data_IF_482204485315
#
_entry.id   IF_482204485315
#
_cell.length_a   1.000
_cell.length_b   1.000
_cell.length_c   1.000
_cell.angle_alpha   90.00
_cell.angle_beta   90.00
_cell.angle_gamma   90.00
#
_symmetry.space_group_name_H-M   'P 1'
#
loop_
_entity.id
_entity.type
_entity.pdbx_description
1 polymer ?
#
# COMPACT_ATOMS: atom_id res chain seq x y z
N UNK A 1 -10.21 8.09 20.46
CA UNK A 1 -11.37 6.48 20.00
C UNK A 1 -10.49 6.43 18.83
N UNK A 2 -9.87 7.15 17.65
CA UNK A 2 -9.47 6.69 16.66
C UNK A 2 -8.23 5.76 16.62
N UNK A 3 -7.73 5.80 17.27
CA UNK A 3 -6.41 4.76 17.37
C UNK A 3 -6.81 3.49 17.23
N UNK A 4 -7.66 3.35 18.56
CA UNK A 4 -8.44 2.03 18.63
C UNK A 4 -9.29 1.18 17.61
N UNK A 5 -9.80 2.45 16.56
CA UNK A 5 -10.62 2.14 15.03
C UNK A 5 -9.44 1.60 14.25
N UNK A 6 -8.43 2.30 14.18
CA UNK A 6 -6.98 2.03 13.55
C UNK A 6 -6.49 0.46 13.27
N UNK A 7 -6.40 0.12 14.90
CA UNK A 7 -5.48 -1.20 15.45
C UNK A 7 -7.07 -2.02 14.73
N UNK A 8 -8.61 -1.60 15.45
CA UNK A 8 -9.17 -2.71 15.17
C UNK A 8 -9.15 -3.24 13.40
N UNK A 9 -9.27 -2.20 13.25
CA UNK A 9 -9.06 -2.56 11.01
C UNK A 9 -7.74 -2.88 10.65
N UNK A 10 -6.46 -2.92 11.43
CA UNK A 10 -5.40 -3.35 10.77
C UNK A 10 -5.48 -5.02 11.64
N UNK A 11 -6.11 -5.08 12.80
CA UNK A 11 -6.12 -7.00 13.29
C UNK A 11 -6.94 -7.21 12.46
N UNK A 12 -8.41 -7.01 11.86
CA UNK A 12 -9.42 -7.47 11.20
C UNK A 12 -8.60 -7.61 10.32
N UNK A 13 -8.07 -7.05 9.07
CA UNK A 13 -7.44 -6.97 7.95
C UNK A 13 -6.34 -8.22 7.93
N UNK A 14 -5.70 -8.27 8.64
CA UNK A 14 -4.49 -9.38 9.20
C UNK A 14 -4.50 -10.74 9.17
N UNK A 15 -5.51 -10.75 10.44
CA UNK A 15 -6.42 -11.95 10.58
C UNK A 15 -7.17 -12.45 9.55
N UNK A 16 -7.72 -11.75 8.32
CA UNK A 16 -8.69 -12.58 7.44
C UNK A 16 -7.22 -13.13 6.43
N UNK A 17 -5.95 -12.26 6.52
CA UNK A 17 -4.99 -12.52 4.81
C UNK A 17 -4.73 -13.57 6.04
N UNK A 18 -3.60 -13.85 7.31
CA UNK A 18 -3.05 -14.79 7.59
C UNK A 18 -4.40 -16.11 7.82
N UNK A 19 -5.07 -15.91 8.06
CA UNK A 19 -6.48 -17.38 8.32
C UNK A 19 -6.65 -17.83 6.65
N UNK A 20 -6.76 -17.15 5.41
CA UNK A 20 -7.42 -17.66 4.35
C UNK A 20 -5.60 -18.05 4.03
N UNK A 21 -4.15 -17.53 4.38
CA UNK A 21 -2.88 -17.96 3.89
C UNK A 21 -2.65 -19.22 4.14
N UNK A 22 -2.96 -19.30 5.73
CA UNK A 22 -2.93 -20.71 6.38
C UNK A 22 -3.71 -21.61 6.19
N UNK A 23 -5.16 -21.22 5.61
CA UNK A 23 -6.55 -22.52 5.29
C UNK A 23 -5.58 -22.83 3.57
N UNK A 24 -4.89 -22.29 3.50
CA UNK A 24 -4.05 -22.57 1.58
C UNK A 24 -3.27 -23.85 1.94
N UNK A 25 -2.33 -23.85 2.41
CA UNK A 25 -1.39 -24.57 3.41
C UNK A 25 -2.48 -26.56 3.60
N UNK A 26 -3.61 -25.43 4.36
CA UNK A 26 -3.91 -26.69 5.23
C UNK A 26 -5.34 -27.75 4.09
N UNK A 27 -5.63 -27.06 3.34
CA UNK A 27 -7.04 -27.45 2.23
C UNK A 27 -5.53 -28.49 1.48
N UNK A 28 -4.18 -28.25 0.80
CA UNK A 28 -3.76 -28.71 0.18
C UNK A 28 -3.12 -29.76 0.80
N UNK A 29 -2.74 -29.84 2.12
CA UNK A 29 -2.62 -30.98 2.65
C UNK A 29 -2.89 -31.91 3.26
N UNK A 30 -4.17 -31.65 3.67
CA UNK A 30 -5.09 -32.80 3.97
C UNK A 30 -5.58 -33.38 2.39
N UNK A 31 -5.51 -32.77 0.83
CA UNK A 31 -5.96 -33.55 -0.17
C UNK A 31 -5.00 -34.24 -0.72
N UNK A 32 -3.42 -34.15 0.07
CA UNK A 32 -2.59 -35.35 -0.35
C UNK A 32 -2.60 -36.43 1.35
N UNK A 33 -3.36 -35.96 2.01
CA UNK A 33 -3.64 -37.02 3.51
C UNK A 33 -2.50 -36.75 4.14
N UNK A 34 -1.84 -35.47 4.18
CA UNK A 34 -0.88 -35.06 5.22
C UNK A 34 -1.64 -34.79 6.51
N UNK A 35 -0.92 -35.31 7.69
CA UNK A 35 -1.47 -35.12 8.94
C UNK A 35 -1.43 -33.18 9.24
N UNK A 36 -2.49 -33.25 9.68
CA UNK A 36 -2.38 -31.65 10.05
C UNK A 36 -2.99 -31.34 12.02
N UNK A 37 -1.66 -30.98 12.88
CA UNK A 37 -2.05 -31.01 14.12
C UNK A 37 -2.33 -30.03 14.47
N UNK A 38 -2.16 -28.28 13.90
CA UNK A 38 -2.41 -27.15 14.59
C UNK A 38 -2.93 -26.37 13.44
N UNK A 39 -4.34 -25.38 13.64
CA UNK A 39 -4.15 -24.22 12.73
C UNK A 39 -4.56 -23.47 13.92
N UNK A 40 -3.12 -22.73 13.48
CA UNK A 40 -3.90 -21.39 14.85
C UNK A 40 -3.52 -19.88 13.75
N UNK A 41 -4.56 -18.74 14.09
CA UNK A 41 -4.43 -17.63 13.99
C UNK A 41 -3.91 -16.82 15.40
N UNK A 42 -2.60 -16.64 15.03
CA UNK A 42 -1.57 -15.77 15.90
C UNK A 42 -0.92 -16.88 16.85
N UNK A 43 0.94 -16.59 17.30
CA UNK A 43 0.92 -17.86 17.85
C UNK A 43 1.01 -18.02 19.15
N UNK A 44 0.86 -19.12 19.87
CA UNK A 44 0.63 -19.50 20.68
C UNK A 44 1.97 -19.76 21.50
N UNK A 45 3.43 -18.05 21.03
CA UNK A 45 3.94 -18.57 22.15
C UNK A 45 4.60 -18.59 23.98
N UNK A 46 4.95 -19.61 24.28
CA UNK A 46 5.51 -19.61 25.51
C UNK A 46 4.01 -20.52 26.28
N UNK A 47 3.50 -21.25 25.37
CA UNK A 47 2.33 -21.76 25.42
C UNK A 47 1.17 -21.38 26.11
N UNK A 48 0.82 -20.07 25.85
CA UNK A 48 -0.32 -19.12 26.60
C UNK A 48 -1.31 -19.02 25.16
N UNK A 49 -2.58 -19.07 25.18
CA UNK A 49 -3.43 -19.08 23.97
C UNK A 49 -4.35 -18.46 24.49
N UNK A 50 -5.28 -17.71 23.79
CA UNK A 50 -6.39 -17.30 23.97
C UNK A 50 -7.59 -17.99 23.93
N UNK A 51 -7.86 -18.77 23.18
CA UNK A 51 -8.88 -19.70 22.88
C UNK A 51 -8.20 -21.39 21.99
N UNK A 52 -9.04 -22.05 22.24
CA UNK A 52 -8.42 -23.40 21.04
C UNK A 52 -9.59 -24.49 21.27
N UNK A 53 -9.60 -24.76 20.43
CA UNK A 53 -10.71 -26.18 20.51
C UNK A 53 -10.35 -27.31 19.54
N UNK A 54 -10.04 -28.70 19.30
CA UNK A 54 -9.98 -30.00 19.18
C UNK A 54 -11.21 -30.49 17.89
N UNK A 55 -10.64 -30.60 16.61
CA UNK A 55 -11.55 -31.28 15.52
C UNK A 55 -11.13 -31.91 14.69
N UNK A 56 -11.57 -33.37 14.33
CA UNK A 56 -10.52 -34.09 13.33
C UNK A 56 -9.53 -34.25 13.40
N UNK A 57 -8.58 -34.73 14.52
CA UNK A 57 -7.37 -34.07 15.10
C UNK A 57 -6.76 -33.41 15.13
N UNK A 58 -7.00 -32.48 14.63
CA UNK A 58 -6.58 -30.96 14.38
C UNK A 58 -7.18 -29.88 15.72
N UNK A 59 -6.21 -28.96 16.33
CA UNK A 59 -6.11 -28.41 17.64
C UNK A 59 -6.63 -27.18 16.54
N UNK A 60 -7.42 -26.82 16.60
CA UNK A 60 -7.79 -24.79 15.79
C UNK A 60 -7.63 -23.97 17.37
N UNK A 61 -7.13 -22.59 16.71
CA UNK A 61 -6.60 -21.60 18.24
C UNK A 61 -6.66 -20.47 17.84
N UNK A 62 -6.45 -19.76 18.75
CA UNK A 62 -5.59 -18.22 18.75
C UNK A 62 -4.93 -17.82 19.75
N UNK A 63 -3.90 -17.81 19.16
CA UNK A 63 -2.59 -17.36 19.91
C UNK A 63 -2.55 -15.84 20.82
N UNK A 64 -1.69 -15.39 21.46
CA UNK A 64 -2.07 -14.30 21.69
C UNK A 64 -0.93 -13.59 21.34
N UNK A 65 -0.14 -13.85 20.58
CA UNK A 65 1.02 -13.18 20.01
C UNK A 65 0.85 -13.17 18.22
N UNK A 66 0.35 -11.22 18.18
CA UNK A 66 -0.19 -11.35 16.82
C UNK A 66 0.86 -11.10 15.28
N UNK A 67 2.12 -11.63 15.40
CA UNK A 67 2.84 -11.59 14.65
C UNK A 67 2.78 -13.04 13.55
N UNK A 68 2.02 -13.11 13.39
CA UNK A 68 1.71 -14.32 12.59
C UNK A 68 0.51 -15.34 12.52
N UNK A 69 0.36 -16.31 11.35
CA UNK A 69 -0.16 -17.63 12.51
C UNK A 69 0.30 -19.21 11.67
N UNK A 70 -0.19 -20.30 12.17
CA UNK A 70 1.01 -21.12 11.70
C UNK A 70 -0.13 -22.59 11.27
N UNK A 71 0.38 -23.18 10.33
CA UNK A 71 -0.38 -24.59 10.25
C UNK A 71 0.36 -25.34 10.81
N UNK A 72 0.50 -26.98 11.61
CA UNK A 72 1.32 -27.39 11.84
C UNK A 72 1.43 -28.90 11.71
N UNK A 73 2.02 -29.04 10.18
CA UNK A 73 1.79 -30.02 9.22
C UNK A 73 3.20 -31.10 9.55
N UNK A 74 2.70 -32.41 9.74
CA UNK A 74 3.24 -33.13 10.12
C UNK A 74 4.52 -33.78 9.37
N UNK A 75 5.84 -33.78 9.90
CA UNK A 75 6.91 -34.44 9.33
C UNK A 75 7.69 -33.21 8.53
N UNK A 76 7.47 -31.89 9.02
CA UNK A 76 8.10 -30.52 8.42
C UNK A 76 8.56 -29.72 9.51
N UNK A 77 9.55 -29.31 9.32
CA UNK A 77 9.79 -27.86 10.30
C UNK A 77 9.42 -26.93 9.73
N UNK A 78 8.44 -26.25 10.72
CA UNK A 78 7.63 -24.98 10.21
C UNK A 78 7.66 -23.91 10.99
N UNK A 79 7.01 -23.23 11.15
CA UNK A 79 7.07 -21.65 11.51
C UNK A 79 7.29 -21.55 13.18
N UNK A 80 6.69 -22.77 14.11
CA UNK A 80 6.78 -23.12 15.45
C UNK A 80 8.35 -23.75 15.99
N UNK A 81 9.45 -24.19 14.52
CA UNK A 81 10.60 -24.63 14.87
C UNK A 81 10.57 -26.14 15.70
N UNK A 82 9.73 -26.49 15.78
CA UNK A 82 9.42 -27.73 16.36
C UNK A 82 9.86 -28.73 15.90
N UNK A 83 10.93 -29.57 16.68
CA UNK A 83 11.96 -30.86 15.96
C UNK A 83 11.68 -32.21 16.47
N UNK A 84 11.14 -32.37 16.96
CA UNK A 84 10.66 -33.81 18.03
C UNK A 84 10.03 -34.44 16.93
N UNK A 85 9.32 -34.11 15.70
CA UNK A 85 8.47 -35.05 14.79
C UNK A 85 9.87 -35.59 14.06
N UNK A 86 11.07 -35.23 14.24
CA UNK A 86 12.05 -35.78 12.88
C UNK A 86 12.41 -37.22 13.52
N UNK A 87 12.42 -37.16 14.90
CA UNK A 87 12.91 -38.10 15.48
C UNK A 87 13.24 -39.50 15.21
N UNK A 88 11.88 -40.28 14.15
CA UNK A 88 12.00 -41.40 14.06
C UNK A 88 11.57 -41.40 11.89
N UNK A 89 11.39 -42.80 11.97
CA UNK A 89 11.67 -42.98 10.24
C UNK A 89 9.91 -42.24 9.31
N UNK A 90 10.29 -42.00 8.18
CA UNK A 90 9.15 -40.99 7.96
C UNK A 90 7.93 -42.05 7.61
N UNK A 91 6.63 -41.50 8.74
CA UNK A 91 5.39 -41.81 8.56
C UNK A 91 4.39 -41.67 7.01
N UNK A 92 3.83 -42.39 6.27
CA UNK A 92 2.76 -42.21 4.97
C UNK A 92 2.16 -41.12 5.53
N UNK A 93 1.96 -40.60 6.15
CA UNK A 93 1.05 -39.33 6.72
C UNK A 93 1.86 -38.21 6.64
N UNK A 94 2.80 -38.63 6.88
CA UNK A 94 3.84 -37.48 7.29
C UNK A 94 4.59 -36.11 5.96
N UNK A 95 4.48 -35.37 6.02
CA UNK A 95 5.06 -34.12 4.34
C UNK A 95 6.40 -34.69 3.80
N UNK A 96 7.09 -34.84 4.92
CA UNK A 96 8.15 -35.66 4.34
C UNK A 96 8.36 -37.16 3.28
N UNK A 97 7.08 -37.88 3.35
CA UNK A 97 7.28 -39.30 3.19
C UNK A 97 6.01 -38.76 1.48
N UNK A 98 6.01 -37.98 0.94
CA UNK A 98 5.16 -37.39 0.14
C UNK A 98 5.90 -37.29 -1.38
N UNK A 99 5.92 -37.27 -2.27
CA UNK A 99 6.85 -36.90 -3.86
C UNK A 99 6.47 -35.35 -3.65
N UNK A 100 7.91 -34.80 -4.19
CA UNK A 100 8.23 -33.30 -3.62
C UNK A 100 7.39 -32.51 -4.72
N UNK A 101 6.94 -32.87 -5.62
CA UNK A 101 5.76 -31.85 -6.17
C UNK A 101 4.47 -32.08 -5.30
N UNK A 102 4.15 -32.89 -4.79
CA UNK A 102 2.94 -32.68 -3.60
C UNK A 102 3.46 -31.81 -2.58
N UNK A 103 4.30 -32.13 -1.71
CA UNK A 103 4.93 -31.22 -0.95
C UNK A 103 4.86 -29.74 -1.80
N UNK A 104 5.43 -29.07 -2.79
CA UNK A 104 5.23 -28.24 -3.65
C UNK A 104 3.88 -27.27 -3.45
N UNK A 105 3.06 -28.08 -4.10
CA UNK A 105 1.60 -27.60 -3.89
C UNK A 105 1.17 -27.78 -2.79
N UNK A 106 1.61 -28.40 -1.45
CA UNK A 106 1.31 -27.83 -0.21
C UNK A 106 1.81 -26.37 -0.23
N UNK A 107 3.41 -25.92 0.18
CA UNK A 107 3.79 -24.49 0.28
C UNK A 107 3.67 -23.76 -0.73
N UNK A 108 2.95 -23.88 -1.98
CA UNK A 108 2.68 -23.23 -2.76
C UNK A 108 0.97 -22.75 -2.43
N UNK A 109 0.88 -22.95 -1.27
CA UNK A 109 -0.73 -23.31 -1.16
C UNK A 109 -1.23 -21.99 -0.69
N UNK A 110 -0.85 -21.66 0.28
CA UNK A 110 -0.89 -20.03 1.02
C UNK A 110 -0.52 -19.03 -0.18
N UNK A 111 0.41 -18.64 -0.53
CA UNK A 111 0.80 -18.04 -2.01
C UNK A 111 -0.18 -18.01 -2.44
N UNK A 112 -1.19 -18.89 -2.56
CA UNK A 112 -1.89 -18.89 -4.36
C UNK A 112 -3.64 -18.35 -3.62
N UNK A 113 -3.49 -19.28 -2.24
CA UNK A 113 -5.11 -18.24 -1.55
C UNK A 113 -4.90 -17.14 -1.38
N UNK A 114 -3.57 -16.52 -1.21
CA UNK A 114 -3.53 -14.78 -1.18
C UNK A 114 -3.92 -14.53 -2.28
N UNK A 115 -3.08 -14.51 -3.52
CA UNK A 115 -3.25 -13.87 -4.97
C UNK A 115 -4.98 -13.91 -5.23
N UNK A 116 -5.33 -15.37 -5.17
CA UNK A 116 -7.17 -15.56 -5.26
C UNK A 116 -7.82 -14.48 -4.56
N UNK A 117 -7.36 -14.69 -3.51
CA UNK A 117 -8.13 -14.04 -2.47
C UNK A 117 -7.70 -12.01 -2.71
N UNK A 118 -6.80 -11.14 -3.27
CA UNK A 118 -6.43 -10.14 -3.67
C UNK A 118 -7.11 -10.19 -4.88
N UNK A 119 -7.56 -10.79 -6.29
CA UNK A 119 -8.13 -10.93 -7.03
C UNK A 119 -9.52 -10.90 -6.89
N UNK A 120 -10.17 -11.95 -5.86
CA UNK A 120 -11.79 -11.46 -5.70
C UNK A 120 -11.94 -10.31 -4.73
N UNK A 121 -11.42 -9.54 -3.99
CA UNK A 121 -11.44 -8.82 -3.36
C UNK A 121 -11.45 -7.64 -4.35
N UNK A 122 -10.24 -7.08 -5.12
CA UNK A 122 -10.28 -6.27 -6.62
C UNK A 122 -11.76 -6.42 -7.06
N UNK A 123 -12.42 -7.39 -7.64
CA UNK A 123 -13.35 -7.75 -8.44
C UNK A 123 -14.63 -6.83 -7.94
N UNK A 124 -14.32 -7.69 -6.26
CA UNK A 124 -16.20 -7.25 -6.25
C UNK A 124 -15.95 -5.92 -5.39
N UNK A 125 -14.87 -5.11 -5.07
CA UNK A 125 -14.56 -4.02 -5.17
C UNK A 125 -15.13 -2.89 -6.26
N UNK A 126 -14.72 -3.49 -7.71
CA UNK A 126 -14.94 -3.15 -9.01
C UNK A 126 -16.76 -3.36 -9.40
N UNK A 127 -17.06 -4.77 -9.00
CA UNK A 127 -18.42 -4.88 -8.74
C UNK A 127 -19.24 -4.06 -8.30
N UNK A 128 -19.01 -3.71 -6.97
CA UNK A 128 -20.11 -3.07 -6.06
C UNK A 128 -19.60 -1.20 -6.23
N UNK A 129 -18.93 -0.81 -6.34
CA UNK A 129 -18.39 0.49 -6.14
C UNK A 129 -18.04 1.30 -7.47
N UNK A 130 -17.76 0.32 -9.10
CA UNK A 130 -17.21 0.68 -10.10
C UNK A 130 -16.01 1.11 -9.91
N UNK A 131 -15.09 1.72 -10.79
CA UNK A 131 -14.14 2.88 -10.85
C UNK A 131 -14.67 3.98 -10.92
N UNK A 132 -14.45 5.31 -9.75
CA UNK A 132 -14.62 6.34 -9.87
C UNK A 132 -12.77 6.92 -10.13
N UNK A 133 -12.64 8.16 -11.37
CA UNK A 133 -11.66 8.44 -11.86
C UNK A 133 -11.70 9.61 -12.30
N UNK A 134 -10.92 10.48 -12.12
CA UNK A 134 -10.91 12.65 -12.61
C UNK A 134 -10.86 12.54 -14.25
N UNK A 135 -11.45 12.57 -15.06
CA UNK A 135 -11.17 12.56 -16.53
C UNK A 135 -10.40 14.40 -16.68
N UNK A 136 -9.32 13.68 -17.73
CA UNK A 136 -8.58 14.41 -17.55
C UNK A 136 -8.87 15.77 -18.45
N UNK A 137 -9.88 15.65 -19.14
CA UNK A 137 -10.39 16.68 -20.27
C UNK A 137 -11.39 17.63 -19.35
N UNK A 138 -11.77 17.26 -18.58
CA UNK A 138 -12.28 18.16 -17.17
C UNK A 138 -11.56 18.33 -16.17
N UNK A 139 -10.30 18.84 -16.63
CA UNK A 139 -9.51 19.29 -15.76
C UNK A 139 -8.90 20.71 -16.47
N UNK A 140 -10.17 21.64 -16.30
CA UNK A 140 -10.00 22.59 -17.18
C UNK A 140 -9.11 23.44 -16.69
N UNK A 141 -8.58 23.96 -14.80
CA UNK A 141 -7.65 24.80 -15.07
C UNK A 141 -6.26 24.20 -15.25
N UNK A 142 -6.23 23.28 -15.76
CA UNK A 142 -4.53 22.28 -15.77
C UNK A 142 -3.94 21.72 -14.63
N UNK A 143 -2.71 21.75 -14.32
CA UNK A 143 -1.93 21.20 -13.23
C UNK A 143 -1.40 21.83 -12.43
N UNK A 144 -0.77 21.99 -11.21
CA UNK A 144 -0.70 22.48 -10.30
C UNK A 144 0.85 21.39 -9.77
N UNK A 145 2.36 21.71 -10.60
CA UNK A 145 3.19 20.72 -10.67
C UNK A 145 3.88 21.27 -9.30
N UNK A 146 4.15 20.42 -8.41
CA UNK A 146 4.93 20.53 -6.84
C UNK A 146 6.65 20.52 -7.43
N UNK A 147 7.12 20.48 -6.69
CA UNK A 147 9.11 20.75 -7.05
C UNK A 147 9.17 19.77 -7.78
N UNK A 148 9.05 18.57 -8.00
CA UNK A 148 9.39 17.43 -8.79
C UNK A 148 9.05 17.89 -9.88
N UNK A 149 7.65 17.99 -10.13
CA UNK A 149 7.06 18.53 -11.48
C UNK A 149 7.65 19.66 -12.70
N UNK A 150 7.89 20.71 -11.27
CA UNK A 150 8.73 22.07 -11.86
C UNK A 150 10.27 21.79 -11.83
N UNK A 151 11.06 21.01 -11.73
CA UNK A 151 12.13 20.66 -11.75
C UNK A 151 12.94 19.94 -13.70
N UNK A 152 11.27 19.36 -13.88
CA UNK A 152 10.94 18.83 -14.95
C UNK A 152 10.74 19.84 -16.26
N UNK A 153 10.10 20.83 -16.04
CA UNK A 153 10.17 22.11 -16.54
C UNK A 153 8.35 22.18 -16.79
N UNK A 154 7.43 21.62 -15.98
CA UNK A 154 6.43 21.87 -15.69
C UNK A 154 5.87 23.16 -14.97
N UNK A 155 4.67 23.44 -15.69
CA UNK A 155 4.71 24.79 -14.93
C UNK A 155 3.07 24.77 -14.55
N UNK A 156 2.05 25.45 -13.96
CA UNK A 156 1.02 25.69 -13.21
C UNK A 156 0.03 26.01 -14.57
N UNK A 157 -0.91 25.56 -14.34
CA UNK A 157 -1.83 25.65 -16.02
C UNK A 157 -1.55 25.20 -16.90
N UNK A 158 -0.25 24.34 -17.28
CA UNK A 158 -0.38 23.18 -18.00
C UNK A 158 -1.44 21.71 -18.05
N UNK A 159 -1.63 21.46 -19.22
CA UNK A 159 -2.68 20.65 -19.39
C UNK A 159 -2.01 19.22 -20.19
N UNK A 160 -1.74 17.91 -19.41
CA UNK A 160 -0.93 17.10 -19.93
C UNK A 160 -2.05 15.95 -20.53
N UNK A 161 -1.82 15.99 -22.11
CA UNK A 161 -2.54 15.49 -22.88
C UNK A 161 -2.72 13.92 -23.24
N UNK A 162 -1.07 13.50 -23.14
CA UNK A 162 -0.96 12.38 -23.67
C UNK A 162 0.46 12.10 -22.85
N UNK A 163 0.95 10.80 -22.59
CA UNK A 163 2.01 9.51 -22.27
C UNK A 163 2.75 9.07 -23.60
N UNK A 164 3.91 9.14 -24.00
CA UNK A 164 4.40 8.20 -24.89
C UNK A 164 3.24 8.26 -26.11
N UNK A 165 2.89 9.44 -26.31
CA UNK A 165 1.79 9.16 -27.62
C UNK A 165 0.52 8.88 -27.29
N UNK A 166 0.16 8.28 -26.29
CA UNK A 166 -1.19 7.61 -26.00
C UNK A 166 -2.03 8.83 -25.01
N UNK A 167 -3.25 9.01 -25.66
CA UNK A 167 -4.10 10.38 -25.16
C UNK A 167 -4.36 9.59 -23.75
N UNK A 168 -4.18 10.63 -22.49
CA UNK A 168 -4.59 10.05 -21.38
C UNK A 168 -6.06 10.62 -21.23
N UNK A 169 -6.78 9.24 -20.46
CA UNK A 169 -8.24 9.50 -19.93
C UNK A 169 -8.02 9.57 -18.66
N UNK A 170 -8.01 9.27 -17.61
CA UNK A 170 -7.79 8.98 -16.61
C UNK A 170 -6.80 10.02 -15.90
N UNK A 171 -6.70 11.03 -15.11
CA UNK A 171 -5.42 12.08 -14.38
C UNK A 171 -4.82 10.94 -13.41
N UNK A 172 -5.18 9.86 -13.05
CA UNK A 172 -4.92 8.83 -12.38
C UNK A 172 -3.41 8.31 -12.62
N UNK A 173 -3.63 7.97 -14.48
CA UNK A 173 -2.91 7.74 -15.36
C UNK A 173 -1.41 8.03 -15.40
N UNK A 174 -0.95 9.12 -15.14
CA UNK A 174 0.63 10.09 -14.52
C UNK A 174 0.87 9.42 -13.16
N UNK A 175 0.80 8.97 -12.63
CA UNK A 175 1.07 8.77 -11.00
C UNK A 175 1.21 6.79 -11.66
N UNK A 176 1.09 6.40 -12.55
CA UNK A 176 1.20 5.18 -12.52
C UNK A 176 2.44 4.63 -12.66
N UNK A 177 2.70 3.63 -12.59
CA UNK A 177 4.14 3.16 -12.95
C UNK A 177 4.51 3.03 -14.30
N UNK A 178 3.63 3.17 -15.10
CA UNK A 178 3.92 3.37 -16.51
C UNK A 178 4.78 4.57 -17.21
N UNK A 179 4.54 5.71 -16.17
CA UNK A 179 4.91 7.14 -16.62
C UNK A 179 6.09 7.04 -15.39
N UNK A 180 6.26 6.56 -13.90
CA UNK A 180 7.15 7.32 -13.19
C UNK A 180 7.95 6.02 -13.01
N UNK A 181 8.36 4.95 -14.20
CA UNK A 181 8.95 3.90 -14.07
C UNK A 181 9.95 3.58 -15.36
N UNK A 182 8.64 4.10 -16.65
CA UNK A 182 9.55 4.35 -17.33
C UNK A 182 9.63 5.68 -17.87
N UNK A 183 10.57 5.82 -19.07
CA UNK A 183 11.56 6.69 -19.49
C UNK A 183 10.54 7.22 -20.09
N UNK A 184 9.40 8.10 -19.54
CA UNK A 184 8.23 8.58 -20.70
C UNK A 184 8.17 9.46 -21.03
N UNK A 185 7.63 10.53 -21.89
CA UNK A 185 7.44 11.67 -22.48
C UNK A 185 5.72 12.15 -22.26
N UNK A 186 5.98 13.35 -21.52
CA UNK A 186 4.53 14.29 -21.68
C UNK A 186 4.45 14.60 -22.64
N UNK A 187 3.13 14.63 -23.22
CA UNK A 187 2.80 15.82 -24.04
C UNK A 187 2.12 16.69 -23.48
N UNK A 188 2.30 17.78 -23.09
CA UNK A 188 1.87 18.75 -22.73
C UNK A 188 0.87 19.75 -23.88
N UNK A 189 -0.30 21.06 -23.34
CA UNK A 189 -1.01 21.80 -23.62
C UNK A 189 -0.47 22.91 -22.85
N UNK A 190 -0.21 24.26 -23.51
CA UNK A 190 0.96 25.29 -22.61
C UNK A 190 0.06 26.38 -23.72
N UNK A 191 -0.55 27.38 -22.82
CA UNK A 191 -1.11 28.39 -23.74
C UNK A 191 -1.41 28.33 -25.56
N UNK A 192 -2.28 26.88 -25.76
CA UNK A 192 -2.33 26.25 -26.70
C UNK A 192 -1.24 25.74 -28.11
N UNK A 193 -0.20 25.94 -27.18
CA UNK A 193 1.05 24.92 -27.71
C UNK A 193 0.92 23.59 -26.90
N UNK A 194 1.39 22.88 -28.13
CA UNK A 194 1.78 21.40 -27.65
C UNK A 194 3.49 21.60 -27.31
N UNK A 195 4.01 20.95 -26.34
CA UNK A 195 5.13 20.63 -26.06
C UNK A 195 5.44 18.82 -25.58
N UNK A 196 6.40 18.63 -25.64
CA UNK A 196 7.06 17.52 -25.22
C UNK A 196 7.78 17.62 -24.00
N UNK A 197 7.75 17.08 -22.91
CA UNK A 197 8.76 16.98 -21.61
C UNK A 197 8.78 15.52 -21.31
N UNK A 198 10.57 15.41 -21.12
CA UNK A 198 10.89 14.50 -20.82
C UNK A 198 10.90 13.93 -19.09
N UNK A 199 10.33 12.73 -18.89
CA UNK A 199 10.13 11.99 -17.10
C UNK A 199 11.77 11.83 -17.30
N UNK A 200 12.77 11.94 -16.67
CA UNK A 200 13.74 11.23 -15.88
C UNK A 200 13.74 10.07 -14.92
N UNK A 201 14.23 8.93 -15.53
CA UNK A 201 14.54 8.18 -14.90
C UNK A 201 14.79 8.18 -13.34
N UNK A 202 15.31 8.72 -13.05
CA UNK A 202 14.85 8.92 -11.63
C UNK A 202 13.82 9.85 -10.77
N UNK A 203 13.06 9.75 -11.66
CA UNK A 203 11.54 10.34 -11.17
C UNK A 203 11.39 9.72 -10.05
N UNK A 204 11.29 8.36 -9.63
CA UNK A 204 10.80 7.83 -8.11
C UNK A 204 11.45 7.97 -7.19
N UNK A 205 13.03 7.89 -7.73
CA UNK A 205 13.58 8.20 -6.16
C UNK A 205 13.27 9.69 -5.71
N UNK A 206 12.83 11.05 -6.61
CA UNK A 206 11.95 12.16 -5.95
C UNK A 206 10.68 12.02 -5.38
N UNK A 207 10.16 10.91 -6.40
CA UNK A 207 8.69 10.75 -5.34
C UNK A 207 8.66 9.96 -3.88
N UNK A 208 9.48 9.38 -4.07
CA UNK A 208 9.96 8.67 -2.72
C UNK A 208 10.29 9.61 -1.93
N UNK A 209 11.26 10.47 -1.84
CA UNK A 209 11.73 11.72 -1.34
C UNK A 209 11.06 12.81 -0.74
N UNK A 210 9.93 13.19 -1.50
CA UNK A 210 9.23 14.49 -1.53
C UNK A 210 7.61 14.08 -1.46
N UNK A 211 7.39 12.83 -2.19
CA UNK A 211 5.64 12.21 -2.04
C UNK A 211 5.60 12.58 -3.60
N UNK A 212 4.30 11.58 -4.19
CA UNK A 212 4.09 11.51 -4.65
C UNK A 212 2.61 12.86 -5.33
N UNK A 213 2.38 13.52 -4.42
CA UNK A 213 1.95 14.99 -5.12
C UNK A 213 3.14 16.22 -5.32
N UNK A 214 4.21 15.66 -4.81
CA UNK A 214 5.63 16.55 -5.79
C UNK A 214 5.24 16.52 -7.11
N UNK A 215 5.08 15.76 -7.60
CA UNK A 215 5.15 15.18 -9.58
C UNK A 215 4.02 16.73 -9.98
N UNK A 216 2.45 15.84 -9.57
CA UNK A 216 1.59 16.65 -10.25
C UNK A 216 0.45 16.81 -9.58
N UNK A 217 -0.34 17.74 -9.56
CA UNK A 217 -1.65 17.82 -8.96
C UNK A 217 -2.66 18.09 -10.08
N UNK A 218 -4.22 17.91 -9.27
CA UNK A 218 -5.10 19.20 -10.63
C UNK A 218 -5.20 20.43 -9.70
N UNK A 219 -5.14 21.30 -10.77
CA UNK A 219 -4.64 22.82 -10.15
C UNK A 219 -6.04 23.37 -10.01
N UNK A 220 -6.38 23.73 -8.62
CA UNK A 220 -7.37 23.91 -7.74
C UNK A 220 -7.91 25.48 -7.55
N UNK A 221 -8.88 25.69 -7.95
CA UNK A 221 -9.03 27.56 -7.17
C UNK A 221 -8.86 27.79 -6.04
N UNK A 222 -8.69 29.33 -5.80
CA UNK A 222 -8.04 29.44 -4.36
C UNK A 222 -9.47 29.21 -3.56
N UNK A 223 -10.58 28.60 -3.46
CA UNK A 223 -11.89 28.23 -2.70
C UNK A 223 -10.84 27.33 -1.33
N UNK A 224 -11.76 27.74 -0.75
CA UNK A 224 -11.72 26.98 0.86
C UNK A 224 -12.30 25.87 1.27
N UNK A 225 -11.98 24.80 1.03
CA UNK A 225 -12.53 23.66 1.28
C UNK A 225 -12.71 23.18 2.74
N UNK A 226 -11.53 23.11 3.26
CA UNK A 226 -11.80 22.97 4.80
C UNK A 226 -10.60 23.84 5.74
N UNK A 227 -11.31 23.72 7.12
CA UNK A 227 -10.24 25.00 7.84
C UNK A 227 -10.08 23.90 8.87
N UNK A 228 -8.83 24.18 9.52
CA UNK A 228 -8.09 23.26 10.60
C UNK A 228 -9.15 23.96 11.71
N UNK A 229 -9.57 22.98 12.79
CA UNK A 229 -10.11 23.18 13.63
C UNK A 229 -8.74 24.26 14.95
N UNK A 230 -9.49 24.96 15.76
CA UNK A 230 -8.08 25.71 16.16
C UNK A 230 -7.08 26.17 15.68
N UNK A 231 -6.95 26.35 14.55
CA UNK A 231 -6.13 26.89 13.35
C UNK A 231 -6.20 28.00 13.02
N UNK A 232 -5.20 28.90 12.60
CA UNK A 232 -5.16 30.46 12.64
C UNK A 232 -6.49 30.83 11.29
N UNK A 233 -6.61 30.25 10.30
CA UNK A 233 -7.54 30.61 10.02
C UNK A 233 -8.99 30.84 10.11
N UNK A 234 -9.34 29.78 11.02
CA UNK A 234 -10.47 29.23 12.18
C UNK A 234 -10.69 30.97 12.72
N UNK A 235 -9.55 31.22 13.85
CA UNK A 235 -9.10 32.19 14.37
C UNK A 235 -9.24 33.57 13.74
N UNK A 236 -8.85 33.87 12.51
CA UNK A 236 -8.77 34.78 11.53
C UNK A 236 -10.65 35.19 10.92
N UNK A 237 -11.51 33.96 10.97
CA UNK A 237 -12.50 33.57 10.90
C UNK A 237 -13.16 33.38 9.32
N UNK A 238 -12.31 32.66 8.99
CA UNK A 238 -12.02 31.98 7.84
C UNK A 238 -13.07 30.75 7.50
N UNK A 239 -13.40 30.43 6.38
CA UNK A 239 -14.58 29.03 6.57
C UNK A 239 -14.88 28.75 5.34
N UNK A 240 -14.88 27.22 5.37
CA UNK A 240 -15.74 26.40 4.33
C UNK A 240 -15.85 26.92 3.35
N UNK A 241 -16.22 27.48 1.97
CA UNK A 241 -16.62 27.80 0.66
C UNK A 241 -15.98 29.52 0.69
N UNK A 242 -15.38 30.20 1.56
CA UNK A 242 -14.72 31.33 1.23
C UNK A 242 -13.82 31.17 0.03
N UNK A 243 -13.23 32.09 -1.06
CA UNK A 243 -12.19 32.32 -2.04
C UNK A 243 -11.53 33.59 -1.58
N UNK A 244 -10.37 33.14 -1.40
CA UNK A 244 -9.07 34.37 -1.40
C UNK A 244 -8.95 34.94 -2.67
N UNK A 245 -9.29 35.91 -2.81
CA UNK A 245 -9.12 36.44 -4.04
C UNK A 245 -7.82 37.75 -4.29
N UNK A 246 -7.02 37.66 -2.63
CA UNK A 246 -5.59 38.42 -2.72
C UNK A 246 -5.11 38.36 -1.86
N UNK A 247 -3.79 38.22 -1.40
CA UNK A 247 -3.31 38.73 -0.27
C UNK A 247 -2.53 39.59 -0.68
N UNK A 248 -2.78 40.56 0.37
CA UNK A 248 -2.34 42.39 0.57
C UNK A 248 -2.91 42.53 -0.88
N UNK A 249 -2.02 42.95 -1.66
CA UNK A 249 -2.28 43.76 -2.65
C UNK A 249 -2.56 42.76 -4.15
N UNK A 250 -1.69 41.58 -3.98
CA UNK A 250 -1.34 40.45 -5.08
C UNK A 250 -2.56 39.69 -5.69
N UNK A 251 -2.95 39.73 -6.67
CA UNK A 251 -4.16 38.86 -7.09
C UNK A 251 -3.72 37.46 -6.76
N UNK A 252 -4.87 36.47 -6.67
CA UNK A 252 -4.88 35.32 -6.06
C UNK A 252 -5.50 34.31 -6.34
N UNK A 253 -5.60 33.77 -7.87
CA UNK A 253 -6.78 32.58 -8.44
C UNK A 253 -6.65 31.28 -8.20
N UNK A 254 -5.56 31.12 -7.28
CA UNK A 254 -5.41 29.24 -7.48
C UNK A 254 -4.67 29.00 -6.04
N UNK A 255 -4.61 27.95 -5.77
CA UNK A 255 -4.80 27.49 -4.42
C UNK A 255 -3.34 27.23 -4.51
N UNK A 256 -2.65 27.01 -5.42
CA UNK A 256 -0.96 26.84 -5.54
C UNK A 256 -0.20 28.08 -5.60
N UNK A 257 -0.84 29.43 -5.95
CA UNK A 257 0.03 30.92 -5.48
C UNK A 257 -0.91 31.42 -4.40
N UNK A 258 -1.50 30.56 -4.05
CA UNK A 258 -1.94 30.91 -2.49
C UNK A 258 -0.84 30.57 -1.59
N UNK A 259 -0.79 29.32 -1.45
CA UNK A 259 0.56 28.49 -0.25
C UNK A 259 1.70 28.84 -1.16
N UNK A 260 2.52 29.36 -2.46
CA UNK A 260 3.61 29.84 -2.57
C UNK A 260 3.56 31.42 -1.99
N UNK A 261 2.77 32.15 -2.17
CA UNK A 261 2.79 33.26 -1.99
C UNK A 261 2.94 33.71 -0.31
N UNK A 262 2.25 32.86 0.59
CA UNK A 262 2.21 32.40 2.02
C UNK A 262 3.47 32.30 2.01
N UNK A 263 4.37 31.66 1.41
CA UNK A 263 5.97 31.42 2.21
C UNK A 263 6.91 32.74 2.67
N UNK A 264 6.57 34.02 2.05
CA UNK A 264 6.85 34.98 2.31
C UNK A 264 6.65 35.48 3.62
N UNK A 265 5.02 35.17 4.28
CA UNK A 265 4.96 35.65 5.61
C UNK A 265 5.30 34.70 6.61
N UNK A 266 6.14 33.59 6.41
CA UNK A 266 6.14 32.90 7.31
C UNK A 266 6.47 33.52 9.10
N UNK A 267 5.75 33.05 9.84
CA UNK A 267 5.66 33.62 11.35
C UNK A 267 5.15 35.16 11.42
N UNK A 268 4.47 35.87 10.06
CA UNK A 268 4.37 37.12 10.49
C UNK A 268 2.38 36.91 9.98
N UNK A 269 2.05 38.15 10.12
CA UNK A 269 0.82 38.10 9.59
C UNK A 269 0.58 38.67 8.48
N UNK A 270 -0.77 38.56 7.65
CA UNK A 270 -0.90 38.40 6.33
C UNK A 270 -2.27 38.64 6.08
N UNK A 271 -2.86 39.82 5.64
CA UNK A 271 -4.57 40.50 5.32
C UNK A 271 -4.44 39.72 3.57
N UNK A 272 -5.71 38.88 4.23
CA UNK A 272 -6.31 37.99 2.76
C UNK A 272 -7.62 39.15 2.71
N UNK A 273 -7.90 38.90 1.12
CA UNK A 273 -8.89 39.53 0.66
C UNK A 273 -9.91 38.37 0.48
N UNK A 274 -11.04 38.49 0.74
CA UNK A 274 -12.31 36.88 0.96
C UNK A 274 -13.42 37.62 -0.02
N UNK A 275 -13.65 36.17 -0.67
CA UNK A 275 -15.22 36.30 -0.82
C UNK A 275 -15.83 35.33 -0.48
N UNK A 276 -16.88 35.90 0.23
CA UNK A 276 -18.08 34.88 1.25
C UNK A 276 -19.04 34.82 0.15
N UNK A 277 -19.72 34.22 -0.45
CA UNK A 277 -21.02 34.40 -1.32
C UNK A 277 -21.11 35.29 -2.21
N UNK A 278 -21.47 36.66 -1.79
CA UNK A 278 -21.13 37.91 -2.75
C UNK A 278 -20.87 38.82 -2.00
N UNK A 279 -19.83 38.71 -0.40
CA UNK A 279 -19.86 39.86 0.23
C UNK A 279 -17.83 39.87 -0.43
N UNK A 280 -17.04 40.79 -0.56
CA UNK A 280 -15.99 40.98 -0.13
C UNK A 280 -15.49 41.03 1.40
N UNK A 281 -14.98 40.88 1.81
CA UNK A 281 -14.10 40.59 3.36
C UNK A 281 -12.79 41.43 2.95
N UNK A 282 -12.02 41.41 4.15
CA UNK A 282 -10.86 41.47 4.61
C UNK A 282 -10.13 40.84 5.91
N UNK A 283 -9.63 39.81 6.28
CA UNK A 283 -8.98 39.28 7.49
C UNK A 283 -7.89 39.39 7.45
N UNK A 284 -7.58 39.51 8.73
CA UNK A 284 -5.53 39.16 9.17
C UNK A 284 -5.71 38.04 9.70
N UNK A 285 -4.74 36.79 9.28
CA UNK A 285 -4.31 35.61 10.17
C UNK A 285 -3.25 35.73 10.18
N UNK A 286 -2.68 35.41 10.97
CA UNK A 286 -1.07 34.52 11.60
C UNK A 286 -0.75 33.59 10.76
N UNK A 287 0.43 33.55 9.89
CA UNK A 287 0.89 32.34 9.31
C UNK A 287 2.10 31.91 9.79
N UNK A 288 1.72 30.62 10.34
CA UNK A 288 2.76 29.70 10.79
C UNK A 288 4.31 29.45 10.52
N UNK A 289 5.49 29.09 11.43
CA UNK A 289 6.56 28.49 10.89
C UNK A 289 6.74 28.02 9.20
N UNK A 290 5.52 27.33 9.48
CA UNK A 290 5.93 26.22 8.02
C UNK A 290 5.01 26.91 6.43
N UNK A 291 4.87 28.21 6.72
CA UNK A 291 3.78 29.50 6.12
C UNK A 291 2.46 29.17 5.55
N UNK A 292 1.80 28.21 6.64
CA UNK A 292 0.37 27.90 6.49
C UNK A 292 -0.74 28.31 7.67
N UNK A 293 -1.62 28.56 6.41
CA UNK A 293 -2.65 29.09 7.97
C UNK A 293 -3.51 27.94 8.14
N UNK A 294 -3.83 26.58 7.82
CA UNK A 294 -4.40 25.54 8.27
C UNK A 294 -5.42 25.72 7.80
N UNK A 295 -5.37 25.94 6.15
CA UNK A 295 -7.08 26.01 5.12
C UNK A 295 -5.93 24.95 4.35
N UNK A 296 -7.52 24.04 4.03
CA UNK A 296 -7.66 22.95 2.55
C UNK A 296 -8.04 23.60 1.41
N UNK A 297 -7.66 23.23 0.15
CA UNK A 297 -8.17 23.38 -0.94
C UNK A 297 -9.87 22.73 -1.34
N UNK A 298 -10.15 23.48 -2.30
CA UNK A 298 -12.06 22.71 -2.44
C UNK A 298 -11.74 21.89 -3.22
N UNK A 299 -11.57 20.52 -2.56
CA UNK A 299 -11.30 19.18 -3.84
C UNK A 299 -12.47 18.70 -4.35
N UNK A 300 -13.91 19.54 -4.32
CA UNK A 300 -15.34 19.23 -4.68
C UNK A 300 -14.94 19.78 -6.12
N UNK A 301 -14.39 20.89 -6.61
CA UNK A 301 -14.07 21.12 -7.75
C UNK A 301 -13.97 20.50 -8.72
N UNK A 302 -13.72 19.25 -8.41
CA UNK A 302 -12.75 18.02 -9.48
C UNK A 302 -13.86 17.16 -9.69
N UNK A 303 -14.12 17.45 -10.54
CA UNK A 303 -15.21 16.45 -11.45
C UNK A 303 -14.72 15.08 -11.83
N UNK A 304 -15.56 14.03 -10.66
CA UNK A 304 -14.99 12.53 -11.24
C UNK A 304 -16.41 12.01 -11.91
N UNK A 305 -16.10 10.94 -12.71
CA UNK A 305 -16.84 10.22 -13.83
C UNK A 305 -16.28 8.81 -13.10
N UNK A 306 -17.66 7.73 -13.18
CA UNK A 306 -17.77 6.51 -12.38
C UNK A 306 -18.02 6.17 -13.76
N UNK A 307 -17.65 4.25 -13.52
CA UNK A 307 -17.96 3.49 -14.58
C UNK A 307 -18.17 1.85 -13.35
N UNK A 308 -19.59 1.63 -14.12
CA UNK A 308 -20.01 0.43 -13.23
C UNK A 308 -20.05 -0.67 -14.42
N UNK A 309 -19.68 -2.24 -13.41
CA UNK A 309 -19.40 -2.60 -14.24
C UNK A 309 -20.48 -4.05 -13.99
N UNK A 310 -20.63 -5.04 -15.20
CA UNK A 310 -21.86 -6.33 -14.38
C UNK A 310 -20.41 -7.18 -13.22
N UNK A 311 -20.90 -7.52 -13.04
CA UNK A 311 -20.28 -9.25 -12.43
C UNK A 311 -19.22 -9.74 -12.78
N UNK A 312 -19.73 -10.38 -14.31
CA UNK A 312 -18.58 -10.63 -14.85
C UNK A 312 -17.76 -9.82 -16.00
N UNK A 313 -18.19 -8.66 -16.19
CA UNK A 313 -17.17 -7.81 -16.56
C UNK A 313 -16.63 -6.99 -15.63
N UNK A 314 -16.47 -7.02 -14.04
CA UNK A 314 -15.76 -6.65 -13.49
C UNK A 314 -14.68 -7.41 -13.07
N UNK A 315 -14.60 -8.65 -13.05
CA UNK A 315 -13.53 -9.72 -13.02
C UNK A 315 -12.25 -9.31 -13.46
N UNK A 316 -12.09 -9.58 -14.84
CA UNK A 316 -10.75 -8.54 -15.76
C UNK A 316 -10.51 -7.54 -15.12
N UNK A 317 -10.88 -6.50 -15.12
CA UNK A 317 -10.90 -5.08 -14.14
C UNK A 317 -10.15 -5.85 -12.83
N UNK A 318 -10.90 -6.14 -12.05
CA UNK A 318 -10.66 -6.77 -10.53
C UNK A 318 -8.63 -7.22 -10.48
N UNK A 319 -8.78 -8.14 -11.87
CA UNK A 319 -7.76 -9.25 -12.00
C UNK A 319 -6.62 -8.32 -12.13
N UNK A 320 -7.04 -7.57 -13.31
CA UNK A 320 -5.90 -6.42 -13.50
C UNK A 320 -5.32 -5.82 -12.37
N UNK A 321 -6.43 -5.21 -11.56
CA UNK A 321 -5.75 -4.52 -10.69
C UNK A 321 -4.40 -5.25 -9.73
N UNK A 322 -5.29 -6.13 -9.18
CA UNK A 322 -4.51 -7.01 -8.34
C UNK A 322 -3.36 -7.64 -8.93
N UNK A 323 -2.87 -7.60 -9.63
CA UNK A 323 -2.00 -7.71 -10.71
C UNK A 323 -1.14 -6.57 -10.78
N UNK A 324 -1.80 -5.51 -11.27
CA UNK A 324 -0.91 -4.59 -11.29
C UNK A 324 -0.08 -4.49 -9.76
N UNK A 325 -1.36 -4.49 -8.24
CA UNK A 325 -0.51 -4.31 -7.55
C UNK A 325 0.81 -5.33 -7.37
N UNK A 326 0.73 -6.43 -7.43
CA UNK A 326 1.50 -7.63 -7.45
C UNK A 326 2.75 -7.17 -8.70
N UNK A 327 2.88 -6.62 -9.43
CA UNK A 327 4.09 -6.14 -10.39
C UNK A 327 4.51 -4.98 -9.31
N UNK A 328 3.79 -3.82 -9.22
CA UNK A 328 4.23 -2.86 -8.17
C UNK A 328 4.84 -3.50 -7.17
N UNK A 329 4.18 -4.25 -6.38
CA UNK A 329 5.08 -4.75 -5.23
C UNK A 329 6.31 -4.86 -6.07
N UNK A 330 6.69 -6.01 -6.49
CA UNK A 330 7.72 -6.63 -7.38
C UNK A 330 8.93 -5.71 -7.57
N UNK A 331 8.34 -4.62 -8.82
CA UNK A 331 9.39 -3.79 -8.84
C UNK A 331 9.90 -2.68 -7.76
N UNK A 332 8.78 -2.29 -6.67
CA UNK A 332 9.08 -1.30 -5.33
C UNK A 332 10.34 -2.22 -5.20
N UNK A 333 10.17 -3.74 -4.06
CA UNK A 333 11.44 -4.50 -3.62
C UNK A 333 12.62 -4.76 -4.72
N UNK A 334 12.58 -4.84 -6.24
CA UNK A 334 13.76 -4.91 -6.81
C UNK A 334 14.37 -3.44 -6.90
N UNK A 335 13.89 -2.49 -6.81
CA UNK A 335 15.21 -0.87 -6.34
C UNK A 335 15.18 -0.65 -5.15
N UNK A 336 14.62 -1.25 -3.60
CA UNK A 336 15.31 -1.51 -2.68
C UNK A 336 16.05 -2.53 -3.04
N UNK A 337 16.31 -4.07 -3.90
CA UNK A 337 17.48 -4.66 -3.86
C UNK A 337 18.76 -3.94 -4.66
N UNK A 338 18.22 -2.74 -5.45
CA UNK A 338 19.10 -2.06 -6.12
C UNK A 338 19.89 -0.91 -6.09
N UNK A 339 19.01 -0.46 -5.09
CA UNK A 339 19.39 0.71 -3.82
C UNK A 339 18.78 2.21 -4.33
N UNK A 340 18.23 1.84 -5.09
CA UNK A 340 17.58 3.33 -5.66
C UNK A 340 16.46 3.66 -4.81
N UNK A 341 15.86 2.75 -3.73
CA UNK A 341 14.63 3.16 -2.90
C UNK A 341 15.78 2.86 -1.41
N UNK A 342 15.59 3.83 -0.57
CA UNK A 342 15.77 3.29 0.93
C UNK A 342 14.99 2.53 1.52
N UNK A 343 15.92 1.51 2.23
CA UNK A 343 14.78 0.21 2.55
C UNK A 343 13.84 0.69 3.95
N UNK A 344 14.37 1.70 4.49
CA UNK A 344 13.30 2.42 5.43
C UNK A 344 11.92 3.30 5.20
N UNK A 345 12.42 3.42 3.70
CA UNK A 345 10.93 4.36 3.15
C UNK A 345 9.98 2.89 2.40
N UNK A 346 10.45 2.12 1.89
CA UNK A 346 9.71 0.93 0.96
C UNK A 346 9.29 0.29 2.33
N UNK A 347 9.82 -0.22 2.94
CA UNK A 347 8.90 -0.97 4.22
C UNK A 347 8.26 -0.16 5.46
N UNK A 348 6.86 -0.70 5.48
CA UNK A 348 5.78 0.15 6.36
C UNK A 348 5.09 -0.65 7.13
N UNK A 349 5.90 -0.49 8.97
CA UNK A 349 5.46 -1.32 9.90
C UNK A 349 3.64 -1.75 10.06
N UNK A 350 3.47 -2.16 11.11
CA UNK A 350 2.02 -1.85 11.75
C UNK A 350 1.32 -1.12 12.20
N UNK A 351 2.55 0.20 12.63
CA UNK A 351 1.85 1.42 12.97
C UNK A 351 1.50 2.43 11.53
N UNK A 352 3.06 2.03 10.55
CA UNK A 352 2.18 2.30 9.55
C UNK A 352 1.07 1.98 8.86
N UNK A 353 0.89 0.82 8.75
CA UNK A 353 -0.60 -0.04 8.13
C UNK A 353 -1.56 0.95 8.84
N UNK A 354 -1.35 0.69 10.21
CA UNK A 354 -3.03 1.20 10.65
C UNK A 354 -3.41 2.34 10.67
N UNK A 355 -2.65 3.59 10.61
CA UNK A 355 -2.02 4.75 9.70
C UNK A 355 -3.05 4.74 8.24
N UNK A 356 -3.15 4.08 7.34
CA UNK A 356 -3.26 3.78 6.50
C UNK A 356 -4.76 3.40 6.48
N UNK A 357 -5.17 2.62 7.64
CA UNK A 357 -6.96 2.19 7.44
C UNK A 357 -7.03 3.52 7.66
N UNK A 358 -6.75 4.63 8.87
CA UNK A 358 -7.06 6.18 9.79
C UNK A 358 -8.68 5.66 10.28
N UNK A 359 -8.70 7.14 10.98
CA UNK A 359 -9.88 6.68 12.69
C UNK A 359 -10.79 6.86 12.09
N UNK A 360 -11.34 6.04 10.79
CA UNK A 360 -12.85 6.07 10.72
C UNK A 360 -12.97 4.76 10.02
N UNK A 361 -14.29 4.13 10.11
CA UNK A 361 -14.22 2.78 8.93
C UNK A 361 -14.42 3.64 7.67
N UNK A 362 -14.04 3.08 6.43
CA UNK A 362 -14.20 3.43 5.06
C UNK A 362 -13.93 1.50 4.48
N UNK A 363 -15.12 0.81 4.24
CA UNK A 363 -14.89 -0.01 3.41
C UNK A 363 -14.08 -0.18 2.08
N UNK A 364 -14.58 0.63 1.88
CA UNK A 364 -13.97 0.89 0.26
C UNK A 364 -12.14 0.72 0.19
N UNK A 365 -12.07 1.52 1.36
CA UNK A 365 -10.30 2.08 1.63
C UNK A 365 -10.04 0.57 2.35
N UNK A 366 -10.54 0.06 3.21
CA UNK A 366 -10.68 -1.05 4.02
C UNK A 366 -10.29 -2.24 3.32
N UNK A 367 -10.63 -2.50 2.71
CA UNK A 367 -10.50 -3.42 1.27
C UNK A 367 -9.93 -3.21 0.10
N UNK A 368 -9.54 -2.39 -0.03
CA UNK A 368 -7.98 -1.85 -0.75
C UNK A 368 -7.24 -2.20 -0.26
N UNK A 369 -6.98 -1.99 0.93
CA UNK A 369 -6.00 -2.08 1.61
C UNK A 369 -5.33 -3.59 2.04
N UNK A 370 -6.70 -3.98 2.09
CA UNK A 370 -6.49 -5.70 2.52
C UNK A 370 -6.29 -6.70 1.35
N UNK A 371 -6.91 -6.13 -0.23
CA UNK A 371 -6.09 -6.79 -1.32
C UNK A 371 -5.38 -6.35 -1.57
N UNK A 372 -4.19 -4.78 -1.45
CA UNK A 372 -3.33 -4.98 -1.77
C UNK A 372 -1.99 -5.18 -0.97
N UNK A 373 -2.31 -5.64 0.26
CA UNK A 373 -1.54 -6.07 1.51
C UNK A 373 -1.63 -7.94 1.32
N UNK A 374 -2.87 -8.49 0.57
CA UNK A 374 -3.10 -9.95 0.24
C UNK A 374 -2.05 -10.25 -0.92
N UNK A 375 -2.14 -9.45 -2.26
CA UNK A 375 -0.97 -9.72 -3.00
C UNK A 375 0.86 -9.14 -2.69
N UNK A 376 0.96 -8.08 -1.59
CA UNK A 376 2.20 -7.96 -0.99
C UNK A 376 2.45 -9.15 -0.18
N UNK A 377 1.51 -9.91 0.35
CA UNK A 377 1.96 -10.81 1.41
C UNK A 377 1.85 -12.29 0.12
N UNK A 378 1.45 -12.25 -0.68
CA UNK A 378 1.95 -13.11 -1.61
C UNK A 378 3.22 -13.82 -2.25
N UNK A 379 3.77 -12.31 -2.73
CA UNK A 379 4.61 -11.58 -3.02
C UNK A 379 5.97 -12.14 -2.28
N UNK A 380 5.84 -11.39 -1.05
CA UNK A 380 6.87 -12.02 0.20
C UNK A 380 7.19 -13.12 0.26
N UNK A 381 6.09 -13.41 0.27
CA UNK A 381 6.08 -15.54 0.75
C UNK A 381 6.37 -16.19 -0.76
N UNK A 382 6.21 -15.78 -1.87
CA UNK A 382 7.19 -16.17 -3.10
C UNK A 382 8.58 -16.32 -3.05
N UNK A 383 9.33 -15.08 -2.43
CA UNK A 383 10.43 -15.14 -2.48
C UNK A 383 11.50 -16.19 -2.03
N UNK A 384 12.89 -16.66 -2.31
CA UNK A 384 13.55 -17.85 -2.14
C UNK A 384 14.01 -17.25 -0.73
N UNK A 385 13.22 -16.49 0.37
CA UNK A 385 14.11 -16.62 1.82
C UNK A 385 13.67 -17.89 2.71
N UNK A 386 14.66 -18.65 3.05
CA UNK A 386 14.46 -19.85 4.03
C UNK A 386 13.56 -18.65 5.19
N UNK A 387 12.98 -20.42 5.82
CA UNK A 387 11.67 -20.09 6.85
C UNK A 387 10.32 -19.01 6.22
N UNK A 388 10.79 -18.89 4.68
CA UNK A 388 9.02 -18.28 4.15
C UNK A 388 8.82 -19.68 3.12
N UNK A 389 7.47 -19.78 2.49
CA UNK A 389 6.81 -20.72 1.62
C UNK A 389 7.88 -20.72 0.07
N UNK A 390 8.11 -19.92 0.21
CA UNK A 390 9.15 -19.47 -1.25
C UNK A 390 10.61 -20.42 -1.44
N UNK A 391 11.37 -20.00 -0.06
CA UNK A 391 12.30 -20.49 0.55
C UNK A 391 12.19 -22.33 0.46
N UNK A 392 11.33 -22.88 1.46
CA UNK A 392 10.45 -24.06 0.85
C UNK A 392 10.51 -24.33 -0.17
N UNK A 393 9.54 -24.03 -1.13
CA UNK A 393 9.35 -24.35 -2.33
C UNK A 393 10.45 -24.16 -3.26
N UNK A 394 11.61 -23.20 -3.13
CA UNK A 394 12.90 -23.32 -3.88
C UNK A 394 13.92 -25.08 -3.66
N UNK A 395 13.67 -24.97 -2.05
CA UNK A 395 14.22 -26.40 -1.85
C UNK A 395 13.98 -27.71 -2.59
N UNK A 396 12.48 -27.68 -2.71
CA UNK A 396 12.12 -28.60 -3.40
C UNK A 396 11.67 -28.80 -4.93
N UNK A 397 12.43 -27.46 -5.38
CA UNK A 397 12.17 -27.64 -6.77
C UNK A 397 14.01 -27.73 -6.67
N UNK A 398 14.91 -27.57 -6.08
CA UNK A 398 16.23 -28.29 -5.89
C UNK A 398 16.03 -29.90 -6.03
N UNK A 399 15.73 -30.11 -4.78
CA UNK A 399 15.39 -31.63 -5.00
C UNK A 399 14.74 -32.16 -6.12
N UNK A 400 14.16 -31.94 -6.74
CA UNK A 400 13.29 -32.33 -7.75
C UNK A 400 14.19 -32.34 -8.98
N UNK A 401 15.36 -31.49 -9.01
CA UNK A 401 15.91 -31.28 -10.09
C UNK A 401 17.09 -32.31 -10.03
N UNK A 402 17.84 -32.42 -8.08
CA UNK A 402 18.55 -33.52 -7.98
C UNK A 402 18.13 -34.81 -8.12
N UNK A 403 17.17 -34.80 -8.26
CA UNK A 403 16.49 -36.39 -7.84
C UNK A 403 16.88 -36.82 -6.41
N UNK A 404 16.78 -36.26 -5.30
CA UNK A 404 17.54 -36.73 -3.97
C UNK A 404 17.38 -35.72 -3.27
N UNK A 405 16.56 -35.83 -1.91
CA UNK A 405 16.48 -34.88 -0.64
C UNK A 405 17.57 -33.87 -0.59
N UNK A 406 17.51 -32.96 -0.05
CA UNK A 406 18.28 -32.19 0.30
C UNK A 406 18.89 -32.29 1.99
N UNK A 407 19.78 -32.09 2.37
CA UNK A 407 20.40 -32.88 3.47
C UNK A 407 19.73 -32.44 4.56
N UNK A 408 19.66 -32.65 5.67
CA UNK A 408 18.27 -32.03 7.25
C UNK A 408 19.44 -31.02 8.00
N UNK A 409 20.95 -31.20 7.84
CA UNK A 409 21.53 -30.85 8.89
C UNK A 409 20.99 -29.24 7.78
N UNK A 410 21.53 -29.18 6.14
CA UNK A 410 21.21 -27.78 5.66
C UNK A 410 20.21 -27.35 5.86
N UNK A 411 18.36 -27.88 5.80
CA UNK A 411 17.40 -27.35 6.09
C UNK A 411 17.50 -26.61 6.91
N UNK A 412 17.58 -27.29 7.95
CA UNK A 412 17.61 -26.68 9.62
C UNK A 412 18.43 -25.49 9.82
N UNK A 413 19.81 -25.24 9.46
CA UNK A 413 20.57 -24.01 8.80
C UNK A 413 19.88 -23.46 8.38
N UNK A 414 19.82 -23.40 7.15
CA UNK A 414 18.93 -22.37 6.40
C UNK A 414 17.50 -21.83 7.36
N UNK A 415 16.52 -22.88 7.33
CA UNK A 415 15.97 -22.21 8.29
C UNK A 415 16.18 -21.14 9.74
N UNK A 416 17.15 -21.60 10.14
CA UNK A 416 17.76 -20.78 11.47
C UNK A 416 18.26 -19.72 10.66
N UNK A 417 19.28 -19.34 9.34
CA UNK A 417 19.37 -18.21 9.22
C UNK A 417 18.03 -17.04 8.36
N UNK A 418 17.32 -18.37 7.34
CA UNK A 418 16.13 -17.39 7.29
C UNK A 418 15.25 -16.72 8.66
N UNK A 419 14.90 -17.45 9.28
CA UNK A 419 14.22 -16.79 11.08
C UNK A 419 15.31 -15.48 11.55
N UNK A 420 16.55 -15.66 11.67
CA UNK A 420 17.26 -14.42 11.86
C UNK A 420 17.15 -13.75 11.39
N UNK A 421 16.89 -13.43 9.86
CA UNK A 421 16.14 -12.34 8.66
C UNK A 421 15.44 -12.04 8.80
N UNK A 422 14.38 -12.82 9.17
CA UNK A 422 12.95 -12.63 9.27
C UNK A 422 13.14 -11.28 10.43
N UNK A 423 13.73 -12.11 11.63
CA UNK A 423 13.16 -11.44 12.99
C UNK A 423 14.30 -9.77 12.81
N UNK A 424 15.42 -9.44 12.05
CA UNK A 424 16.40 -8.61 12.10
C UNK A 424 15.27 -7.72 10.89
N UNK A 425 14.11 -8.01 9.61
CA UNK A 425 13.69 -7.35 9.43
C UNK A 425 12.65 -6.89 9.95
N UNK A 426 12.29 -7.27 10.75
CA UNK A 426 10.67 -7.31 11.74
C UNK A 426 11.53 -6.15 12.72
N UNK A 427 12.33 -6.44 13.48
CA UNK A 427 12.85 -5.49 14.13
C UNK A 427 13.47 -4.24 13.93
N UNK A 428 13.90 -4.00 12.56
CA UNK A 428 14.09 -2.85 11.47
C UNK A 428 13.02 -2.07 11.25
N UNK A 429 11.45 -3.05 10.61
CA UNK A 429 10.85 -2.17 10.24
C UNK A 429 10.16 -1.33 11.60
N UNK A 430 10.04 -2.24 13.13
CA UNK A 430 8.93 -1.73 13.94
C UNK A 430 9.44 -0.51 14.67
N UNK A 431 11.31 -0.44 14.44
CA UNK A 431 11.93 0.46 15.10
C UNK A 431 12.09 1.93 14.28
N UNK A 432 12.03 1.33 13.05
CA UNK A 432 11.56 2.23 11.96
C UNK A 432 10.11 3.62 12.00
N UNK A 433 9.32 2.27 12.13
CA UNK A 433 7.78 3.02 12.89
C UNK A 433 7.93 3.98 14.15
N UNK A 434 8.86 3.19 15.24
CA UNK A 434 8.78 4.22 16.49
C UNK A 434 9.30 5.13 16.31
N UNK A 435 10.55 5.24 15.34
CA UNK A 435 11.46 6.38 15.13
C UNK A 435 10.00 7.55 14.43
N UNK A 436 9.62 7.03 13.44
CA UNK A 436 8.67 7.69 12.76
C UNK A 436 7.60 8.48 13.30
N UNK A 437 7.20 7.83 14.87
CA UNK A 437 6.08 7.90 15.32
C UNK A 437 6.51 9.49 16.59
N UNK A 438 7.75 9.01 17.01
CA UNK A 438 8.75 10.08 18.14
C UNK A 438 9.14 11.20 17.37
N UNK A 439 9.20 11.37 16.08
CA UNK A 439 9.51 12.29 15.47
C UNK A 439 8.25 12.96 14.47
#
# INVERSE_FOLDING_TARGET
MDGLVMAGQLLLGLSILIVLHELGHFVAARAFGIKVEKFYLFFDAWGFKLFSFKYKDCEYGIGWLPLGGYVKIAGMIDESMDTEQLAGPPQPWEFRSKPAWQRLIVMLGGITVNIILGIFIFWMLVFRYGETYMPNDKLVNGISPGIIGKEIGLQPGDKIVAVNGKKIVRFEELNSSKVLLGNSELTIERHGEIKQIGVPGNILEMVSDYGIGQFVEPRLTSSVGDVLKGGNAEKAGIRAGDKVIAIDNKPIGFFDELKDALQAYKNNDVQLKLVRHSDTMQVTSHVDANGQLGIAANVDELQSDSIHYSLLASLPVGASKAWGSFMDNARGLGKVITGQVKANKAFTGPVGIAKMFGGEVNWVKFWSLVGLLSMALALMNLLPIPALDGGHAMFLIVEMVKGKPLSEKFMERAQIVGFCILVALMVFVLGNDIFKAVK
#
